data_IF_953880581179
#
_entry.id   IF_953880581179
#
_cell.length_a   1.000
_cell.length_b   1.000
_cell.length_c   1.000
_cell.angle_alpha   90.00
_cell.angle_beta   90.00
_cell.angle_gamma   90.00
#
_symmetry.space_group_name_H-M   'P 1'
#
loop_
_entity.id
_entity.type
_entity.pdbx_description
1 polymer ?
#
# COMPACT_ATOMS: atom_id res chain seq x y z
N UNK A 1 23.75 7.16 -9.50
CA UNK A 1 23.46 5.76 -8.49
C UNK A 1 22.80 4.71 -8.96
N UNK A 2 23.01 3.32 -8.92
CA UNK A 2 22.01 2.68 -9.53
C UNK A 2 21.24 2.48 -8.71
N UNK A 3 19.84 2.35 -9.25
CA UNK A 3 18.80 2.54 -8.73
C UNK A 3 18.49 1.06 -7.78
N UNK A 4 17.92 1.16 -6.69
CA UNK A 4 17.80 0.75 -5.34
C UNK A 4 16.51 -0.72 -5.61
N UNK A 5 15.61 -0.06 -6.47
CA UNK A 5 14.25 -0.71 -6.58
C UNK A 5 13.92 -1.16 -8.41
N UNK A 6 13.11 -2.14 -8.76
CA UNK A 6 13.03 -1.72 -10.06
C UNK A 6 11.45 -2.63 -10.45
N UNK A 7 10.46 -1.97 -11.34
CA UNK A 7 9.33 -2.52 -11.41
C UNK A 7 9.52 -3.78 -12.43
N UNK A 8 8.96 -4.81 -12.35
CA UNK A 8 8.91 -5.76 -13.14
C UNK A 8 7.34 -6.98 -12.94
N UNK A 9 6.87 -7.39 -13.68
CA UNK A 9 5.85 -8.43 -14.04
C UNK A 9 6.06 -9.19 -12.31
N UNK A 10 5.03 -8.97 -11.39
CA UNK A 10 4.78 -9.78 -10.17
C UNK A 10 3.57 -11.52 -10.43
N UNK A 11 4.23 -12.13 -9.54
CA UNK A 11 3.62 -13.50 -9.44
C UNK A 11 2.51 -13.34 -8.40
N UNK A 12 2.43 -12.26 -7.79
CA UNK A 12 1.19 -11.72 -6.89
C UNK A 12 -0.45 -11.36 -7.58
N UNK A 13 0.44 -10.03 -8.27
CA UNK A 13 -0.64 -9.21 -9.07
C UNK A 13 0.09 -8.25 -10.37
N UNK A 14 -0.29 -8.21 -11.46
CA UNK A 14 -0.08 -7.71 -12.62
C UNK A 14 1.44 -7.11 -12.03
N UNK A 15 2.17 -5.90 -11.84
CA UNK A 15 3.53 -5.35 -11.47
C UNK A 15 3.61 -5.55 -10.12
N UNK A 16 4.83 -5.68 -9.56
CA UNK A 16 5.51 -5.88 -8.91
C UNK A 16 6.79 -4.58 -8.55
N UNK A 17 7.25 -4.35 -7.61
CA UNK A 17 8.23 -3.83 -7.07
C UNK A 17 9.22 -5.09 -6.65
N UNK A 18 10.76 -4.98 -6.97
CA UNK A 18 12.03 -5.77 -6.64
C UNK A 18 13.11 -5.42 -5.99
N UNK A 19 13.79 -5.29 -4.95
CA UNK A 19 14.96 -4.95 -4.93
C UNK A 19 16.19 -5.73 -5.86
N UNK A 20 16.51 -4.44 -6.19
CA UNK A 20 17.90 -4.28 -7.57
C UNK A 20 19.08 -5.00 -6.44
N UNK A 21 18.94 -4.09 -5.50
CA UNK A 21 20.40 -4.92 -4.55
C UNK A 21 20.15 -5.10 -2.94
N UNK A 22 20.83 -5.63 -2.75
CA UNK A 22 20.60 -6.19 -1.21
C UNK A 22 20.10 -4.47 -0.56
N UNK A 23 19.01 -4.66 0.34
CA UNK A 23 18.65 -3.36 1.39
C UNK A 23 18.86 -3.61 2.84
N UNK A 24 19.20 -2.76 3.35
CA UNK A 24 19.23 -3.16 4.58
C UNK A 24 17.41 -3.07 5.37
N UNK A 25 17.32 -3.17 6.60
CA UNK A 25 16.50 -2.88 7.55
C UNK A 25 16.64 -1.72 7.92
N UNK A 26 15.21 -1.07 8.56
CA UNK A 26 15.05 0.06 9.03
C UNK A 26 14.75 1.16 8.06
N UNK A 27 15.16 1.02 7.00
CA UNK A 27 15.39 2.25 5.96
C UNK A 27 14.01 2.78 5.21
N UNK A 28 14.26 3.99 4.97
CA UNK A 28 13.19 4.88 4.29
C UNK A 28 13.32 4.63 2.74
N UNK A 29 12.71 3.42 2.15
CA UNK A 29 13.02 2.96 0.77
C UNK A 29 13.00 4.18 -0.54
N UNK A 30 11.46 4.58 -0.07
CA UNK A 30 10.71 5.34 -1.14
C UNK A 30 9.53 5.79 -0.77
N UNK A 31 9.13 6.97 -1.03
CA UNK A 31 8.19 7.92 -0.86
C UNK A 31 7.11 7.40 -1.66
N UNK A 32 5.75 7.15 -1.18
CA UNK A 32 4.32 7.22 -2.04
C UNK A 32 3.92 8.40 -2.51
N UNK A 33 4.07 8.37 -3.92
CA UNK A 33 3.37 9.76 -4.35
C UNK A 33 2.45 9.67 -5.24
N UNK A 34 1.36 10.62 -5.34
CA UNK A 34 0.74 11.31 -6.33
C UNK A 34 0.03 12.38 -6.10
N UNK A 35 -1.21 12.33 -6.79
CA UNK A 35 -1.89 13.53 -6.35
C UNK A 35 -2.65 13.66 -4.73
N UNK A 36 -2.92 14.99 -4.38
CA UNK A 36 -3.75 15.40 -2.97
C UNK A 36 -4.82 15.65 -3.09
N UNK A 37 -5.52 14.26 -3.06
CA UNK A 37 -7.27 14.50 -2.46
C UNK A 37 -7.69 14.79 -1.41
N UNK A 38 -8.54 15.79 -0.95
CA UNK A 38 -9.38 15.63 0.15
C UNK A 38 -10.11 13.95 0.14
N UNK A 39 -10.42 13.71 1.18
CA UNK A 39 -11.76 12.59 1.36
C UNK A 39 -12.90 12.83 0.57
N UNK A 40 -13.31 13.90 0.60
CA UNK A 40 -14.99 14.13 -0.23
C UNK A 40 -14.67 14.06 -1.91
N UNK A 41 -13.42 14.64 -2.13
CA UNK A 41 -13.13 14.30 -3.33
C UNK A 41 -12.76 12.84 -3.69
N UNK A 42 -11.98 12.01 -3.01
CA UNK A 42 -11.57 10.85 -3.35
C UNK A 42 -13.13 10.11 -3.99
N UNK A 43 -13.85 10.38 -2.80
CA UNK A 43 -15.12 9.64 -2.61
C UNK A 43 -16.38 10.43 -3.99
N UNK A 44 -15.80 11.10 -4.19
CA UNK A 44 -16.77 11.66 -5.49
C UNK A 44 -15.98 11.05 -6.65
N UNK A 45 -14.85 10.78 -6.65
CA UNK A 45 -14.32 9.85 -7.69
C UNK A 45 -14.25 8.90 -8.14
N UNK A 46 -14.12 8.13 -6.91
CA UNK A 46 -14.22 6.78 -6.79
C UNK A 46 -15.05 5.60 -5.95
N UNK A 47 -16.22 6.95 -5.27
CA UNK A 47 -16.58 5.45 -4.27
C UNK A 47 -17.49 4.60 -4.62
N UNK A 48 -17.69 4.73 -5.97
CA UNK A 48 -18.68 3.61 -6.17
C UNK A 48 -17.64 2.61 -6.95
N UNK A 49 -16.06 2.64 -6.99
CA UNK A 49 -15.18 1.52 -7.51
C UNK A 49 -14.73 0.73 -6.49
N UNK A 50 -15.54 0.75 -5.24
CA UNK A 50 -15.06 -0.08 -4.00
C UNK A 50 -15.18 -1.34 -4.39
N UNK A 51 -15.84 -2.39 -5.37
CA UNK A 51 -15.95 -3.42 -5.84
C UNK A 51 -15.23 -3.74 -7.00
N UNK A 52 -13.96 -2.89 -7.63
CA UNK A 52 -12.96 -3.53 -8.44
C UNK A 52 -11.48 -4.14 -7.81
N UNK A 53 -11.57 -4.10 -6.49
CA UNK A 53 -10.51 -4.88 -6.04
C UNK A 53 -9.33 -4.45 -6.17
N UNK A 54 -8.98 -2.96 -6.43
CA UNK A 54 -7.72 -1.99 -6.77
C UNK A 54 -7.86 -0.66 -6.95
N UNK A 55 -7.21 -0.18 -5.63
CA UNK A 55 -7.07 1.28 -5.92
C UNK A 55 -5.41 1.77 -5.86
N UNK A 56 -5.17 2.84 -6.40
CA UNK A 56 -3.38 3.50 -5.44
C UNK A 56 -4.00 4.52 -5.27
N UNK A 57 -4.87 4.33 -4.41
CA UNK A 57 -5.39 5.51 -2.86
C UNK A 57 -4.83 5.21 -1.76
N UNK A 58 -4.08 6.11 -1.31
CA UNK A 58 -3.46 6.26 0.27
C UNK A 58 -3.76 6.88 1.06
N UNK A 59 -4.70 6.66 2.32
CA UNK A 59 -5.16 7.65 3.18
C UNK A 59 -3.67 8.56 3.75
N UNK A 60 -3.73 9.40 3.85
CA UNK A 60 -2.33 10.01 4.18
C UNK A 60 -2.73 10.42 5.76
N UNK A 61 -4.31 11.40 6.16
CA UNK A 61 -4.45 11.73 7.25
C UNK A 61 -5.69 11.78 7.48
N UNK A 62 -6.07 12.72 8.31
CA UNK A 62 -8.19 12.77 8.00
C UNK A 62 -8.33 13.67 7.21
N UNK A 63 -7.66 14.34 6.86
CA UNK A 63 -7.93 15.34 5.67
C UNK A 63 -7.43 14.95 4.28
N UNK A 64 -6.48 14.25 3.95
CA UNK A 64 -5.85 14.47 2.77
C UNK A 64 -6.09 12.29 2.32
N UNK A 65 -5.63 12.52 0.79
CA UNK A 65 -5.42 11.15 0.50
C UNK A 65 -4.46 11.05 -0.76
N UNK A 66 -3.39 10.38 -0.90
CA UNK A 66 -2.82 10.42 -2.06
C UNK A 66 -3.54 9.38 -3.05
N UNK A 67 -3.81 10.25 -3.96
CA UNK A 67 -4.06 9.63 -5.33
C UNK A 67 -3.33 9.45 -6.34
N UNK A 68 -2.58 8.15 -6.40
CA UNK A 68 -1.34 7.52 -7.62
C UNK A 68 -1.50 7.30 -9.10
N UNK A 69 -2.95 7.59 -8.88
CA UNK A 69 -3.32 7.45 -10.43
C UNK A 69 -3.01 8.59 -11.40
N UNK A 70 -2.73 9.79 -10.53
CA UNK A 70 -2.30 10.59 -11.54
C UNK A 70 -0.75 11.30 -10.92
N UNK A 71 0.32 11.73 -11.25
CA UNK A 71 1.48 12.01 -10.76
C UNK A 71 2.35 10.87 -9.53
N UNK A 72 1.77 9.53 -9.92
CA UNK A 72 2.38 8.30 -8.79
C UNK A 72 3.82 8.34 -9.80
N UNK A 73 4.50 7.24 -8.73
CA UNK A 73 5.62 6.92 -9.23
C UNK A 73 6.11 5.33 -8.81
N UNK A 74 7.17 4.57 -8.80
CA UNK A 74 6.77 3.06 -8.91
C UNK A 74 6.36 2.16 -7.89
N UNK A 75 6.14 3.70 -6.33
CA UNK A 75 5.30 2.67 -4.97
C UNK A 75 4.50 1.97 -5.34
N UNK A 76 3.31 3.01 -6.19
CA UNK A 76 1.33 2.34 -6.38
C UNK A 76 2.05 0.99 -6.99
N UNK A 77 2.84 0.27 -7.44
CA UNK A 77 3.33 -0.69 -7.90
C UNK A 77 4.03 -2.32 -6.72
N UNK A 78 4.15 -1.71 -5.66
CA UNK A 78 4.00 -2.43 -4.67
C UNK A 78 3.42 -3.39 -4.35
N UNK A 79 3.05 -4.57 -4.10
CA UNK A 79 1.84 -5.77 -3.73
C UNK A 79 1.77 -5.60 -2.29
N UNK A 80 0.88 -6.38 -2.04
CA UNK A 80 0.32 -6.62 -0.59
C UNK A 80 1.14 -8.18 -0.75
N UNK A 81 0.93 -8.51 0.99
CA UNK A 81 1.27 -9.53 1.29
C UNK A 81 1.32 -9.90 2.58
N UNK A 82 0.45 -11.23 3.50
CA UNK A 82 0.13 -11.16 4.31
C UNK A 82 1.28 -11.49 5.71
N UNK A 83 2.94 -11.61 5.27
CA UNK A 83 3.85 -11.47 5.49
C UNK A 83 5.01 -10.98 4.71
N UNK A 84 4.57 -9.23 4.89
CA UNK A 84 5.21 -7.98 4.49
C UNK A 84 6.71 -8.27 4.90
N UNK A 85 7.29 -7.28 3.47
CA UNK A 85 9.23 -7.23 4.04
C UNK A 85 9.10 -5.47 4.18
N UNK A 86 8.15 -5.05 3.94
CA UNK A 86 8.18 -3.88 3.95
C UNK A 86 6.64 -3.02 5.09
N UNK A 87 6.70 -1.88 5.57
CA UNK A 87 5.66 -1.61 5.81
C UNK A 87 5.59 0.54 5.17
N UNK A 88 4.33 0.79 5.41
CA UNK A 88 4.14 2.10 5.40
C UNK A 88 3.86 3.13 6.51
N UNK A 89 4.56 4.08 6.69
CA UNK A 89 5.07 4.92 7.56
C UNK A 89 4.36 6.21 7.17
N UNK A 90 3.52 6.88 8.04
CA UNK A 90 2.98 8.30 7.76
C UNK A 90 4.09 9.14 9.07
N UNK A 91 4.59 9.83 8.07
CA UNK A 91 5.41 11.55 8.63
C UNK A 91 5.21 12.62 8.39
N UNK A 92 4.64 13.13 9.43
CA UNK A 92 4.11 14.62 9.36
C UNK A 92 5.25 15.30 8.88
N UNK A 93 4.53 16.27 8.22
CA UNK A 93 5.55 17.59 7.94
C UNK A 93 5.75 18.29 9.13
N UNK A 94 6.86 18.94 9.20
CA UNK A 94 7.29 19.82 10.55
C UNK A 94 6.43 21.12 10.27
N UNK A 95 5.82 21.71 9.45
CA UNK A 95 4.67 22.50 9.18
C UNK A 95 3.52 22.57 9.26
N UNK A 96 2.82 23.43 9.46
CA UNK A 96 1.34 23.25 10.03
C UNK A 96 0.75 22.94 8.92
N UNK A 97 1.05 22.32 7.61
CA UNK A 97 0.51 22.50 6.78
C UNK A 97 0.21 21.04 6.50
N UNK A 98 -0.75 20.00 7.06
CA UNK A 98 -0.82 18.64 6.96
C UNK A 98 -0.77 18.39 5.69
N UNK A 99 -1.18 18.73 4.30
CA UNK A 99 -0.81 18.39 2.73
C UNK A 99 0.45 17.60 2.45
N UNK A 100 1.83 18.41 3.44
CA UNK A 100 2.65 17.96 3.21
C UNK A 100 3.29 16.89 3.79
N UNK A 101 2.27 16.42 4.25
CA UNK A 101 2.54 15.20 5.19
C UNK A 101 3.32 13.93 4.42
N UNK A 102 4.14 12.85 4.23
CA UNK A 102 4.29 11.81 3.41
C UNK A 102 4.05 10.80 3.73
N UNK A 103 3.81 9.64 3.14
CA UNK A 103 4.09 8.08 3.23
C UNK A 103 5.33 7.77 2.95
N UNK A 104 6.34 6.92 3.89
CA UNK A 104 7.38 6.54 3.13
C UNK A 104 7.36 4.82 3.38
N UNK A 105 7.71 4.05 2.85
CA UNK A 105 7.78 2.42 2.38
C UNK A 105 9.37 2.86 3.30
N UNK A 106 9.29 1.61 4.34
CA UNK A 106 10.29 1.65 5.66
C UNK A 106 10.23 -0.19 5.37
N UNK A 107 11.62 -0.64 4.93
CA UNK A 107 12.35 -1.60 5.26
C UNK A 107 11.88 -2.37 6.34
N UNK A 108 11.64 -4.14 6.80
CA UNK A 108 11.05 -4.18 7.94
C UNK A 108 11.71 -4.88 8.32
N UNK A 109 13.07 -5.40 7.75
CA UNK A 109 14.17 -6.45 7.88
C UNK A 109 14.74 -6.13 6.32
N UNK A 110 16.30 -6.84 6.16
CA UNK A 110 17.27 -7.03 5.28
C UNK A 110 16.38 -7.72 3.89
N UNK A 111 16.71 -7.33 2.63
CA UNK A 111 15.94 -7.87 1.94
C UNK A 111 17.18 -8.02 0.70
N UNK A 112 17.39 -9.48 0.30
CA UNK A 112 18.12 -9.15 -0.58
C UNK A 112 17.69 -8.90 -2.17
N UNK A 113 19.11 -9.00 -2.98
CA UNK A 113 18.15 -8.33 -4.45
C UNK A 113 17.58 -9.74 -5.01
N UNK A 114 16.28 -8.99 -5.81
CA UNK A 114 15.43 -10.26 -6.54
C UNK A 114 14.52 -10.51 -5.61
N UNK A 115 14.72 -10.26 -4.44
CA UNK A 115 12.72 -10.54 -3.77
C UNK A 115 11.94 -9.09 -3.68
N UNK A 116 10.55 -9.54 -4.14
CA UNK A 116 9.51 -8.24 -4.43
C UNK A 116 9.28 -7.90 -3.12
N UNK A 117 9.28 -6.40 -3.33
CA UNK A 117 8.49 -5.65 -1.94
C UNK A 117 7.49 -5.78 -1.66
N UNK A 118 7.01 -5.69 -0.62
CA UNK A 118 5.17 -6.25 -0.35
C UNK A 118 5.41 -4.88 1.14
N UNK A 119 3.96 -4.45 1.50
CA UNK A 119 3.68 -3.86 2.80
C UNK A 119 1.75 -4.36 2.77
N UNK A 120 1.57 -4.36 4.33
CA UNK A 120 -0.04 -4.47 4.28
C UNK A 120 -0.50 -3.68 4.03
N UNK A 121 -1.15 -3.45 3.47
CA UNK A 121 -2.48 -2.72 2.24
C UNK A 121 -3.29 -2.25 3.80
N UNK A 122 -3.58 -2.68 5.04
CA UNK A 122 -4.89 -2.19 5.82
C UNK A 122 -6.05 -1.83 5.54
N UNK A 123 -6.57 -2.07 4.31
CA UNK A 123 -7.34 -2.32 3.59
C UNK A 123 -8.88 -3.26 4.54
N UNK A 124 -9.57 -1.71 5.11
CA UNK A 124 -10.54 -2.18 5.87
C UNK A 124 -12.11 -1.83 5.07
N UNK A 125 -13.10 -2.58 5.01
CA UNK A 125 -14.49 -2.16 4.32
C UNK A 125 -15.29 -1.83 5.44
N UNK A 126 -16.23 -0.88 5.20
CA UNK A 126 -17.40 -0.76 6.11
C UNK A 126 -18.63 -1.99 5.85
N UNK A 127 -19.16 -2.18 6.92
CA UNK A 127 -20.14 -3.57 6.77
C UNK A 127 -19.51 -4.78 6.97
N UNK A 128 -20.54 -6.00 6.60
CA UNK A 128 -19.44 -7.47 7.00
C UNK A 128 -18.87 -7.99 5.75
N UNK A 129 -17.87 -8.24 5.66
CA UNK A 129 -16.85 -9.36 5.23
C UNK A 129 -18.08 -10.37 3.98
N UNK A 130 -18.27 -10.87 3.33
CA UNK A 130 -18.94 -11.59 2.24
C UNK A 130 -17.56 -12.53 2.27
N UNK A 131 -18.34 -13.27 1.84
CA UNK A 131 -17.45 -14.01 0.98
C UNK A 131 -17.30 -14.25 -0.66
N UNK A 132 -18.34 -13.10 -1.18
CA UNK A 132 -18.02 -12.23 -2.54
C UNK A 132 -17.02 -10.92 -2.58
N UNK A 133 -17.23 -10.29 -0.92
CA UNK A 133 -15.61 -9.82 -1.18
C UNK A 133 -14.65 -10.04 -0.94
N UNK A 134 -14.30 -11.28 -0.05
CA UNK A 134 -13.53 -12.06 -0.15
C UNK A 134 -12.80 -12.67 -1.68
N UNK A 135 -13.43 -12.57 -2.04
CA UNK A 135 -13.05 -13.18 -3.61
C UNK A 135 -12.69 -11.77 -4.40
N UNK A 136 -13.34 -10.45 -4.90
CA UNK A 136 -13.03 -9.41 -5.24
C UNK A 136 -11.42 -9.31 -4.45
N UNK A 137 -11.13 -9.15 -3.00
CA UNK A 137 -10.23 -8.96 -2.56
C UNK A 137 -9.55 -9.64 -2.10
N UNK A 138 -9.21 -11.03 -3.23
CA UNK A 138 -8.71 -11.89 -3.10
C UNK A 138 -7.11 -11.67 -3.03
N UNK A 139 -6.29 -12.71 -1.93
CA UNK A 139 -4.90 -12.50 -1.34
C UNK A 139 -3.86 -13.21 -2.22
N UNK A 140 -3.04 -12.78 -3.69
CA UNK A 140 -2.39 -13.98 -4.04
C UNK A 140 -0.79 -14.33 -3.57
N UNK A 141 -0.25 -13.85 -2.20
CA UNK A 141 0.66 -13.35 -2.01
C UNK A 141 1.76 -14.57 -1.98
N UNK A 142 0.98 -15.52 -1.84
CA UNK A 142 1.96 -16.95 -1.98
C UNK A 142 2.56 -17.51 -0.38
N UNK A 143 2.18 -16.71 0.16
CA UNK A 143 2.56 -16.64 1.87
C UNK A 143 2.08 -18.29 2.16
N UNK A 144 2.71 -19.14 2.88
CA UNK A 144 1.41 -20.65 3.46
C UNK A 144 0.85 -20.13 4.75
N UNK A 145 1.32 -18.98 5.19
CA UNK A 145 0.24 -18.39 6.14
C UNK A 145 -0.90 -17.41 5.85
N UNK A 146 -1.36 -17.83 4.35
CA UNK A 146 -1.97 -16.32 3.90
C UNK A 146 -3.68 -16.70 4.26
N UNK A 147 -4.33 -15.93 4.46
CA UNK A 147 -5.58 -15.15 4.97
C UNK A 147 -6.57 -15.56 4.05
N UNK A 148 -6.12 -15.44 2.32
CA UNK A 148 -6.68 -15.59 1.23
C UNK A 148 -7.46 -14.28 1.10
N UNK A 149 -7.39 -13.50 1.72
CA UNK A 149 -8.32 -12.25 1.31
C UNK A 149 -7.10 -10.69 1.78
N UNK A 150 -7.16 -9.78 1.06
CA UNK A 150 -6.58 -8.45 1.60
C UNK A 150 -7.44 -7.95 2.83
N UNK A 151 -8.53 -8.21 2.84
CA UNK A 151 -9.40 -7.40 3.98
C UNK A 151 -9.15 -7.29 5.10
N UNK A 152 -8.95 -6.85 6.15
CA UNK A 152 -8.74 -6.89 7.44
C UNK A 152 -10.29 -7.12 8.07
N UNK A 153 -10.07 -7.68 9.26
CA UNK A 153 -11.12 -7.87 9.70
C UNK A 153 -11.32 -6.24 10.91
N UNK A 154 -12.77 -5.56 10.99
CA UNK A 154 -12.41 -4.25 12.16
C UNK A 154 -12.06 -4.66 13.16
N UNK A 155 -10.90 -3.83 13.83
CA UNK A 155 -10.32 -3.94 15.20
C UNK A 155 -11.69 -3.70 15.56
N UNK A 156 -11.57 -4.68 16.86
CA UNK A 156 -12.71 -4.11 17.97
C UNK A 156 -12.20 -2.48 18.60
N UNK A 157 -12.99 -2.01 18.38
CA UNK A 157 -12.29 -0.78 19.16
C UNK A 157 -11.94 -1.04 20.77
N UNK A 158 -10.87 -1.37 21.66
CA UNK A 158 -10.66 -1.36 22.58
C UNK A 158 -11.40 -0.11 23.09
N UNK A 159 -13.04 -1.09 24.08
CA UNK A 159 -13.79 -0.01 25.17
C UNK A 159 -13.02 1.44 26.07
#
# INVERSE_FOLDING_TARGET
MPKKIVRRRSPIHGNGVFAAVDLPADIDLIEYRGRRLTHRQADRLYGDTAEDGHTFLFILNDRYVIDANVDGNVARWINTSCKPNCQAVVEESPGRDRREDRVMIRTLRPIKAGEELSYDYGISIDGRITERLKRIWACHCGHRGCSGTMLKPKRKRAG
#
